data_IF_696673728718
#
_entry.id   IF_696673728718
#
_cell.length_a   1.000
_cell.length_b   1.000
_cell.length_c   1.000
_cell.angle_alpha   90.00
_cell.angle_beta   90.00
_cell.angle_gamma   90.00
#
_symmetry.space_group_name_H-M   'P 1'
#
loop_
_entity.id
_entity.type
_entity.pdbx_description
1 polymer ?
#
# COMPACT_ATOMS: atom_id res chain seq x y z
N UNK A 1 -13.36 13.57 -26.06
CA UNK A 1 -12.95 12.00 -26.25
C UNK A 1 -14.46 11.47 -25.28
N UNK A 2 -15.71 10.60 -25.67
CA UNK A 2 -16.63 10.03 -24.97
C UNK A 2 -16.66 8.80 -24.54
N UNK A 3 -17.61 8.43 -23.58
CA UNK A 3 -17.62 7.57 -22.10
C UNK A 3 -17.28 5.71 -23.10
N UNK A 4 -17.70 6.27 -24.17
CA UNK A 4 -17.65 5.16 -24.80
C UNK A 4 -15.94 4.46 -25.76
N UNK A 5 -15.54 5.85 -26.07
CA UNK A 5 -14.20 6.17 -26.72
C UNK A 5 -12.49 5.42 -25.93
N UNK A 6 -13.29 5.02 -24.54
CA UNK A 6 -12.51 4.97 -23.55
C UNK A 6 -12.41 3.29 -24.06
N UNK A 7 -13.25 2.76 -24.54
CA UNK A 7 -13.12 0.80 -24.85
C UNK A 7 -12.84 0.23 -23.77
N UNK A 8 -13.45 0.36 -22.39
CA UNK A 8 -13.76 -0.45 -21.57
C UNK A 8 -15.11 -1.40 -21.61
N UNK A 9 -16.19 -0.84 -22.63
CA UNK A 9 -17.14 -1.49 -22.35
C UNK A 9 -17.11 -2.94 -22.72
N UNK A 10 -16.30 -3.69 -23.90
CA UNK A 10 -16.24 -4.76 -24.61
C UNK A 10 -15.33 -5.99 -24.34
N UNK A 11 -14.17 -5.33 -23.70
CA UNK A 11 -13.26 -6.06 -22.91
C UNK A 11 -12.81 -7.24 -22.11
N UNK A 12 -13.79 -8.78 -21.77
CA UNK A 12 -13.67 -9.05 -21.01
C UNK A 12 -12.02 -10.34 -21.16
N UNK A 13 -11.65 -9.83 -22.33
CA UNK A 13 -10.52 -10.58 -22.73
C UNK A 13 -8.71 -9.96 -22.19
N UNK A 14 -9.01 -8.26 -21.58
CA UNK A 14 -7.85 -8.07 -20.89
C UNK A 14 -7.58 -8.37 -19.87
N UNK A 15 -6.91 -8.24 -19.17
CA UNK A 15 -6.42 -8.13 -17.55
C UNK A 15 -6.55 -7.15 -17.17
N UNK A 16 -7.74 -7.00 -15.95
CA UNK A 16 -8.20 -6.11 -14.95
C UNK A 16 -8.16 -6.09 -13.69
N UNK A 17 -7.17 -5.17 -13.15
CA UNK A 17 -7.09 -4.91 -11.68
C UNK A 17 -8.21 -4.01 -11.08
N UNK A 18 -8.32 -4.13 -9.39
CA UNK A 18 -8.51 -3.59 -8.95
C UNK A 18 -7.37 -2.99 -7.93
N UNK A 19 -7.77 -1.44 -8.15
CA UNK A 19 -6.62 0.05 -7.37
C UNK A 19 -6.79 -0.52 -6.12
N UNK A 20 -5.86 -0.72 -5.33
CA UNK A 20 -5.49 -0.20 -4.21
C UNK A 20 -4.47 0.91 -3.33
N UNK A 21 -4.74 1.78 -2.56
CA UNK A 21 -3.42 2.32 -2.06
C UNK A 21 -3.07 1.76 -0.78
N UNK A 22 -1.62 1.81 0.26
CA UNK A 22 -0.63 1.35 0.72
C UNK A 22 0.10 2.47 1.05
N UNK A 23 -0.12 2.91 2.40
CA UNK A 23 0.56 4.20 2.94
C UNK A 23 1.52 3.96 3.95
N UNK A 24 2.40 4.60 4.07
CA UNK A 24 3.35 4.55 5.19
C UNK A 24 3.46 6.20 5.43
N UNK A 25 2.83 6.78 7.03
CA UNK A 25 3.13 8.25 7.30
C UNK A 25 4.64 8.14 8.47
N UNK A 26 5.30 8.97 7.95
CA UNK A 26 6.21 8.98 8.79
C UNK A 26 6.10 9.70 9.52
N UNK A 27 7.45 9.64 11.13
CA UNK A 27 7.66 11.02 11.93
C UNK A 27 8.66 10.38 12.25
N UNK A 28 9.85 11.30 11.89
CA UNK A 28 11.26 11.28 11.85
C UNK A 28 11.70 9.58 11.49
N UNK A 29 12.22 8.89 12.59
CA UNK A 29 12.79 7.67 12.31
C UNK A 29 11.78 6.78 12.53
N UNK A 30 10.32 6.84 12.85
CA UNK A 30 8.87 6.08 13.15
C UNK A 30 8.15 6.05 11.82
N UNK A 31 7.83 4.84 11.87
CA UNK A 31 6.32 4.64 10.61
C UNK A 31 5.02 4.22 11.83
N UNK A 32 4.05 4.97 11.35
CA UNK A 32 3.10 4.59 11.78
C UNK A 32 2.39 2.99 11.08
N UNK A 33 2.16 2.07 12.24
CA UNK A 33 1.35 0.52 11.56
C UNK A 33 0.37 0.33 12.28
N UNK A 34 -0.83 0.13 11.37
CA UNK A 34 -1.90 -1.02 11.78
C UNK A 34 -1.43 -2.28 12.28
N UNK A 35 -1.71 -2.64 13.75
CA UNK A 35 -2.25 -4.13 13.98
C UNK A 35 -3.15 -4.48 13.84
N UNK A 36 -3.23 -4.91 12.72
CA UNK A 36 -4.87 -5.69 12.52
C UNK A 36 -5.84 -6.24 13.55
N UNK A 37 -6.85 -6.05 14.09
CA UNK A 37 -7.41 -6.92 15.13
C UNK A 37 -7.61 -8.23 14.91
N UNK A 38 -7.57 -8.83 15.99
CA UNK A 38 -7.65 -10.42 16.07
C UNK A 38 -9.06 -10.92 15.34
N UNK A 39 -9.84 -10.38 15.08
CA UNK A 39 -10.98 -10.98 14.40
C UNK A 39 -11.08 -10.51 12.68
N UNK A 40 -9.91 -10.08 12.28
CA UNK A 40 -9.77 -9.53 11.08
C UNK A 40 -9.38 -11.28 9.99
N UNK A 41 -10.05 -11.24 9.01
CA UNK A 41 -10.12 -11.92 7.97
C UNK A 41 -8.87 -12.81 7.50
N UNK A 42 -8.38 -10.85 7.54
CA UNK A 42 -6.75 -11.23 6.55
C UNK A 42 -5.77 -10.39 7.58
N UNK A 43 -4.67 -11.34 7.91
CA UNK A 43 -3.63 -10.45 8.39
C UNK A 43 -4.07 -10.28 10.02
N UNK A 44 -4.92 -11.15 10.90
CA UNK A 44 -5.26 -11.16 12.32
C UNK A 44 -3.80 -10.82 13.21
N UNK A 45 -3.88 -9.82 13.78
CA UNK A 45 -2.35 -9.39 14.80
C UNK A 45 -1.50 -9.21 13.91
N UNK A 46 -1.06 -9.14 12.09
CA UNK A 46 0.03 -8.59 11.86
C UNK A 46 0.04 -7.18 11.87
N UNK A 47 1.55 -6.67 11.28
CA UNK A 47 1.22 -4.97 11.06
C UNK A 47 1.23 -4.82 9.62
N UNK A 48 0.30 -3.71 9.47
CA UNK A 48 0.18 -3.32 8.14
C UNK A 48 0.37 -1.52 7.60
N UNK A 49 0.79 -1.12 6.85
CA UNK A 49 0.73 -0.15 6.23
C UNK A 49 -0.50 0.21 6.01
N UNK A 50 -1.52 1.71 5.95
CA UNK A 50 -2.13 2.12 6.28
C UNK A 50 -3.09 2.16 4.39
N UNK A 51 -4.27 1.77 4.47
CA UNK A 51 -4.42 1.98 3.16
C UNK A 51 -5.76 1.32 2.52
N UNK A 52 -6.61 1.17 1.68
CA UNK A 52 -7.60 0.26 1.49
C UNK A 52 -7.90 0.44 -0.25
N UNK A 53 -9.53 0.66 -0.78
CA UNK A 53 -9.68 0.33 -1.98
C UNK A 53 -10.03 1.67 -2.55
N UNK A 54 -9.49 1.95 -4.19
CA UNK A 54 -9.49 3.12 -4.39
C UNK A 54 -11.38 3.55 -4.73
N UNK A 55 -12.25 4.28 -4.40
CA UNK A 55 -13.29 4.14 -4.75
C UNK A 55 -13.86 4.59 -5.89
N UNK A 56 -15.05 4.84 -6.40
CA UNK A 56 -15.35 5.33 -7.72
C UNK A 56 -15.27 6.53 -7.22
N UNK A 57 -15.25 7.81 -8.31
CA UNK A 57 -15.11 8.85 -8.64
C UNK A 57 -13.86 9.38 -7.47
N UNK A 58 -13.22 8.69 -7.01
CA UNK A 58 -11.73 9.91 -6.51
C UNK A 58 -10.62 9.29 -7.50
N UNK A 59 -9.45 9.59 -7.35
CA UNK A 59 -8.27 9.51 -7.92
C UNK A 59 -7.47 8.63 -6.73
N UNK A 60 -6.35 8.12 -6.94
CA UNK A 60 -5.12 7.62 -5.66
C UNK A 60 -4.52 8.40 -5.26
N UNK A 61 -4.28 9.60 -5.00
CA UNK A 61 -4.02 10.20 -4.16
C UNK A 61 -5.01 10.58 -3.07
N UNK A 62 -6.31 11.07 -3.92
CA UNK A 62 -7.35 11.28 -2.93
C UNK A 62 -7.95 10.40 -2.02
N UNK A 63 -7.87 8.94 -2.55
CA UNK A 63 -7.87 7.79 -1.80
C UNK A 63 -6.90 7.37 -0.71
N UNK A 64 -5.49 7.95 -0.73
CA UNK A 64 -4.51 7.93 0.01
C UNK A 64 -4.61 8.56 1.50
N UNK A 65 -4.81 9.96 1.09
CA UNK A 65 -6.13 10.81 2.22
C UNK A 65 -6.90 10.32 3.16
N UNK A 66 -7.58 9.47 2.13
CA UNK A 66 -8.78 9.54 2.75
C UNK A 66 -8.41 8.36 3.79
N UNK A 67 -8.20 7.24 3.25
CA UNK A 67 -7.43 5.91 4.08
C UNK A 67 -6.75 6.41 4.85
N UNK A 68 -5.73 7.50 5.21
CA UNK A 68 -5.03 7.89 6.38
C UNK A 68 -5.55 8.41 7.56
N UNK A 69 -6.71 9.41 7.19
CA UNK A 69 -7.32 9.91 7.45
C UNK A 69 -8.85 9.06 8.90
N UNK A 70 -9.32 8.09 7.68
CA UNK A 70 -10.24 7.61 8.24
C UNK A 70 -9.49 6.32 8.99
N UNK A 71 -8.98 5.96 8.94
CA UNK A 71 -8.09 4.46 9.94
C UNK A 71 -7.10 4.79 11.21
N UNK A 72 -6.51 6.11 10.56
CA UNK A 72 -6.05 7.05 11.73
C UNK A 72 -5.96 8.23 12.68
N UNK A 73 -7.04 8.90 11.97
CA UNK A 73 -7.38 10.20 12.10
C UNK A 73 -6.80 11.46 11.66
N UNK A 74 -5.11 11.26 11.19
CA UNK A 74 -4.15 12.01 11.43
C UNK A 74 -4.61 13.07 10.18
N UNK A 75 -3.96 14.31 10.24
CA UNK A 75 -3.38 15.11 9.03
C UNK A 75 -1.86 14.90 8.60
N UNK A 76 -1.48 15.09 7.69
CA UNK A 76 -0.55 14.22 6.69
C UNK A 76 -0.16 15.15 5.95
N UNK A 77 1.10 15.62 5.77
CA UNK A 77 2.00 17.01 4.42
C UNK A 77 2.82 15.98 3.68
N UNK A 78 2.75 16.72 2.49
CA UNK A 78 3.86 15.41 1.72
C UNK A 78 3.66 14.00 0.88
N UNK A 79 2.18 14.26 0.67
CA UNK A 79 2.03 12.63 0.85
C UNK A 79 2.71 12.51 -1.05
N UNK A 80 3.03 11.64 -1.07
CA UNK A 80 4.03 11.19 -2.35
C UNK A 80 3.61 10.04 -2.64
N UNK A 81 3.64 9.54 -4.32
CA UNK A 81 4.11 8.46 -4.63
C UNK A 81 5.22 7.84 -4.72
N UNK A 82 5.46 6.48 -4.28
CA UNK A 82 7.07 6.14 -4.29
C UNK A 82 7.22 4.67 -4.87
N UNK A 83 5.82 4.08 -4.77
CA UNK A 83 5.62 2.97 -6.16
C UNK A 83 4.48 2.45 -6.25
N UNK A 84 4.57 1.80 -7.51
CA UNK A 84 3.44 0.81 -8.25
C UNK A 84 3.62 -0.39 -8.33
N UNK A 85 2.70 -1.32 -7.77
CA UNK A 85 2.90 -2.81 -7.75
C UNK A 85 1.68 -3.33 -8.65
N UNK A 86 1.76 -4.40 -9.21
CA UNK A 86 0.86 -5.45 -10.01
C UNK A 86 0.93 -6.59 -9.52
N UNK A 87 -0.13 -6.80 -8.99
CA UNK A 87 -0.16 -8.24 -8.22
C UNK A 87 -1.18 -9.34 -8.95
N UNK A 88 -0.25 -10.17 -9.52
CA UNK A 88 -1.11 -11.54 -10.02
C UNK A 88 -1.14 -12.53 -8.77
N UNK A 89 -2.71 -12.70 -8.58
CA UNK A 89 -2.87 -13.73 -7.59
C UNK A 89 -3.60 -15.14 -8.39
N UNK A 90 -3.23 -15.28 -9.56
CA UNK A 90 -3.61 -16.25 -10.32
C UNK A 90 -5.51 -16.04 -10.06
N UNK A 91 -5.75 -14.88 -10.37
CA UNK A 91 -7.13 -15.04 -10.74
C UNK A 91 -7.78 -14.17 -11.92
N UNK A 92 -8.52 -14.17 -12.49
CA UNK A 92 -9.12 -13.03 -13.72
C UNK A 92 -8.86 -12.17 -13.43
N UNK A 93 -8.75 -11.31 -12.04
CA UNK A 93 -8.19 -9.72 -11.79
C UNK A 93 -7.58 -9.86 -10.87
N UNK A 94 -6.53 -9.03 -10.68
CA UNK A 94 -5.77 -8.51 -10.19
C UNK A 94 -5.70 -7.31 -9.25
N UNK A 95 -4.95 -7.18 -9.01
CA UNK A 95 -4.74 -5.91 -7.97
C UNK A 95 -3.21 -4.98 -8.60
N UNK A 96 -4.27 -3.65 -8.79
CA UNK A 96 -3.02 -2.50 -8.89
C UNK A 96 -2.90 -1.86 -7.49
N UNK A 97 -1.66 -1.90 -6.88
CA UNK A 97 -1.07 -1.28 -5.59
C UNK A 97 -0.32 -0.26 -5.61
N UNK A 98 -0.88 1.34 -5.30
CA UNK A 98 -0.18 2.47 -5.16
C UNK A 98 0.36 2.77 -3.79
N UNK A 99 2.02 2.40 -3.65
CA UNK A 99 2.50 2.74 -2.74
C UNK A 99 2.70 4.83 -2.17
N UNK A 100 2.13 4.73 -0.94
CA UNK A 100 2.48 6.29 -0.69
C UNK A 100 3.70 6.56 0.40
N UNK A 101 4.25 7.29 0.69
CA UNK A 101 4.64 8.05 1.91
C UNK A 101 3.90 9.45 2.45
N UNK A 102 3.90 9.23 3.60
CA UNK A 102 3.39 10.99 3.79
C UNK A 102 4.04 10.96 5.04
N UNK A 103 4.06 12.15 5.01
CA UNK A 103 4.50 12.88 6.59
C UNK A 103 3.62 13.43 7.75
N UNK A 104 3.97 12.79 8.70
CA UNK A 104 2.76 12.90 10.19
C UNK A 104 2.95 15.20 10.48
N UNK A 105 1.47 15.10 10.46
CA UNK A 105 1.54 16.91 10.66
C UNK A 105 1.00 16.17 12.11
N UNK A 106 -0.22 15.60 12.76
CA UNK A 106 -0.46 15.87 13.58
C UNK A 106 0.04 13.87 14.26
N UNK A 107 0.45 13.60 15.38
CA UNK A 107 1.11 12.70 16.08
C UNK A 107 0.48 11.28 16.50
N UNK A 108 -1.12 11.91 17.59
CA UNK A 108 -1.84 11.01 18.02
C UNK A 108 -2.90 10.35 17.42
N UNK A 109 -2.91 9.12 16.76
CA UNK A 109 -3.85 8.41 15.99
C UNK A 109 -5.07 8.01 16.91
N UNK A 110 -6.17 8.43 16.37
CA UNK A 110 -7.16 7.93 16.42
C UNK A 110 -7.76 6.26 16.68
N UNK A 111 -8.09 5.57 17.61
CA UNK A 111 -8.60 4.19 17.55
C UNK A 111 -9.07 3.71 16.41
N UNK A 112 -8.95 2.89 15.99
CA UNK A 112 -9.69 2.41 14.76
C UNK A 112 -10.42 1.32 15.18
N UNK A 113 -11.65 0.91 14.25
CA UNK A 113 -11.90 -0.56 14.14
C UNK A 113 -11.12 -1.82 13.78
N UNK A 114 -10.80 -1.34 12.76
CA UNK A 114 -9.81 -2.14 11.90
C UNK A 114 -8.77 -2.56 12.99
N UNK A 115 -7.99 -2.47 14.05
CA UNK A 115 -6.77 -2.59 14.88
C UNK A 115 -6.28 -1.29 15.83
N UNK A 116 -5.01 -1.88 16.31
CA UNK A 116 -4.60 -0.78 17.08
C UNK A 116 -3.06 -0.37 16.11
N UNK A 117 -3.46 1.18 16.31
CA UNK A 117 -1.96 1.79 16.10
C UNK A 117 -1.02 2.30 16.51
N UNK A 118 0.25 1.88 16.00
CA UNK A 118 1.26 1.78 16.88
C UNK A 118 2.76 2.51 15.80
N UNK A 119 3.32 3.58 16.86
CA UNK A 119 4.58 4.46 15.94
C UNK A 119 5.77 3.26 16.57
N UNK A 120 6.20 2.64 14.99
CA UNK A 120 7.28 2.03 15.23
C UNK A 120 8.67 2.44 14.39
N UNK A 121 9.77 2.03 15.18
CA UNK A 121 10.93 2.65 14.62
C UNK A 121 11.45 1.77 13.48
N UNK A 122 11.72 2.41 12.63
CA UNK A 122 12.08 1.74 11.18
C UNK A 122 13.07 0.84 11.06
N UNK A 123 14.10 1.24 12.37
CA UNK A 123 15.16 0.18 12.60
C UNK A 123 15.09 -1.28 13.28
N UNK A 124 13.90 -1.41 13.80
CA UNK A 124 13.63 -2.23 14.43
C UNK A 124 12.16 -3.02 14.05
N UNK A 125 11.89 -2.67 12.78
CA UNK A 125 11.04 -3.80 12.00
C UNK A 125 10.61 -5.41 12.13
N UNK A 126 11.73 -5.99 12.22
CA UNK A 126 12.23 -7.26 12.26
C UNK A 126 11.94 -7.56 13.69
N UNK A 127 11.30 -6.98 14.37
CA UNK A 127 10.55 -7.06 16.33
C UNK A 127 9.34 -7.53 15.59
N UNK A 128 9.01 -7.14 14.36
CA UNK A 128 7.03 -6.85 14.62
C UNK A 128 6.64 -8.14 13.20
N UNK A 129 5.54 -8.52 13.60
CA UNK A 129 4.90 -9.38 12.49
C UNK A 129 4.12 -8.82 11.98
N UNK A 130 5.16 -8.09 10.57
CA UNK A 130 4.94 -7.40 9.26
C UNK A 130 3.73 -8.76 8.68
N UNK A 131 3.21 -8.14 7.72
CA UNK A 131 2.65 -8.51 6.84
C UNK A 131 3.65 -9.27 5.77
N UNK A 132 3.87 -9.82 5.05
CA UNK A 132 4.87 -11.04 4.33
C UNK A 132 5.76 -9.79 3.40
N UNK A 133 4.90 -9.01 3.04
CA UNK A 133 5.84 -7.74 1.62
C UNK A 133 5.74 -6.61 2.29
N UNK A 134 5.60 -6.04 3.35
CA UNK A 134 5.86 -4.99 4.26
C UNK A 134 6.81 -4.51 4.78
N UNK A 135 7.58 -5.77 4.91
CA UNK A 135 9.16 -5.66 5.28
C UNK A 135 10.06 -5.40 4.40
N UNK A 136 9.34 -5.45 2.82
CA UNK A 136 10.12 -5.49 1.54
C UNK A 136 9.56 -3.76 1.03
N UNK A 137 7.92 -3.64 0.84
CA UNK A 137 7.81 -2.65 0.29
C UNK A 137 8.08 -1.00 1.33
N UNK A 138 8.41 -1.12 2.17
CA UNK A 138 8.79 -0.07 2.99
C UNK A 138 10.14 0.57 2.80
N UNK A 139 11.16 -0.68 2.99
CA UNK A 139 12.47 -0.26 2.46
C UNK A 139 12.58 0.23 0.98
N UNK A 140 11.94 -0.53 0.35
CA UNK A 140 11.80 0.17 -1.20
C UNK A 140 11.56 1.60 -0.99
N UNK A 141 10.48 1.83 -0.92
CA UNK A 141 9.42 3.20 -0.57
C UNK A 141 10.64 4.41 -0.27
N UNK A 142 11.02 3.55 0.78
CA UNK A 142 11.73 4.89 1.30
C UNK A 142 13.04 4.85 0.46
N UNK A 143 13.93 3.83 -0.08
CA UNK A 143 15.11 4.26 -1.38
C UNK A 143 14.39 5.18 -2.56
N UNK A 144 13.02 5.21 -2.91
CA UNK A 144 12.44 5.77 -3.77
C UNK A 144 12.19 7.47 -3.94
N UNK A 145 12.01 7.44 -2.40
CA UNK A 145 12.40 8.78 -1.58
C UNK A 145 13.36 9.52 -1.82
N UNK A 146 14.37 8.91 -1.23
CA UNK A 146 15.86 9.79 -1.12
C UNK A 146 15.91 9.91 -2.68
N UNK A 147 15.75 9.13 -3.70
CA UNK A 147 16.25 8.66 -5.22
C UNK A 147 15.12 10.07 -6.10
N UNK A 148 13.95 10.62 -5.16
CA UNK A 148 13.12 10.89 -6.02
C UNK A 148 12.16 10.34 -7.28
N UNK A 149 12.57 9.38 -7.09
CA UNK A 149 11.94 7.96 -8.49
C UNK A 149 11.02 7.21 -8.12
N UNK A 150 9.61 7.27 -8.41
CA UNK A 150 9.17 5.69 -7.96
C UNK A 150 9.57 4.31 -8.36
N UNK A 151 9.69 3.49 -7.62
CA UNK A 151 9.88 2.08 -8.42
C UNK A 151 8.33 1.07 -8.21
N UNK A 152 8.74 0.71 -9.31
CA UNK A 152 8.09 -0.47 -10.08
C UNK A 152 8.41 -2.09 -9.53
N UNK A 153 7.15 -2.44 -9.51
CA UNK A 153 7.25 -4.15 -9.44
C UNK A 153 5.66 -5.00 -9.74
N UNK A 154 6.27 -6.59 -9.70
CA UNK A 154 5.30 -7.17 -10.67
C UNK A 154 5.27 -8.31 -9.31
N UNK A 155 3.93 -8.76 -8.79
CA UNK A 155 4.12 -9.45 -7.62
C UNK A 155 3.21 -10.95 -8.47
N UNK A 156 3.49 -12.24 -8.07
CA UNK A 156 2.97 -13.50 -8.98
C UNK A 156 3.21 -14.45 -7.52
N UNK A 157 2.43 -15.83 -7.99
CA UNK A 157 2.87 -16.68 -6.71
C UNK A 157 3.53 -18.04 -7.86
N UNK A 158 4.55 -18.78 -7.21
CA UNK A 158 4.68 -20.23 -7.29
C UNK A 158 3.87 -20.68 -7.49
N UNK A 159 3.72 -22.14 -7.51
CA UNK A 159 2.71 -23.34 -7.30
C UNK A 159 3.27 -24.41 -6.20
N UNK A 160 3.69 -23.42 -5.23
CA UNK A 160 3.44 -23.37 -3.57
C UNK A 160 3.47 -22.43 -2.69
N UNK A 161 2.48 -21.43 -3.51
CA UNK A 161 2.17 -20.52 -2.95
C UNK A 161 2.85 -19.45 -2.18
N UNK A 162 3.84 -19.44 -2.94
CA UNK A 162 5.20 -18.10 -2.01
C UNK A 162 4.98 -16.96 -3.38
N UNK A 163 5.52 -15.91 -2.52
CA UNK A 163 5.74 -14.87 -3.21
C UNK A 163 6.92 -14.79 -3.65
N UNK A 164 6.46 -13.95 -5.08
CA UNK A 164 7.99 -14.08 -6.39
C UNK A 164 7.76 -12.61 -6.23
N UNK A 165 8.68 -11.67 -6.29
CA UNK A 165 8.33 -10.40 -6.58
C UNK A 165 10.14 -9.81 -7.35
N UNK A 166 9.40 -9.90 -8.39
CA UNK A 166 10.03 -9.23 -9.46
C UNK A 166 10.10 -7.40 -9.32
N UNK A 167 11.53 -6.15 -9.95
CA UNK A 167 11.43 -5.19 -9.75
C UNK A 167 11.67 -4.37 -11.00
N UNK A 168 11.09 -3.65 -11.57
CA UNK A 168 11.88 -3.40 -13.22
C UNK A 168 12.60 -1.76 -13.13
N UNK A 169 12.95 -1.94 -12.23
CA UNK A 169 14.08 -1.12 -12.09
C UNK A 169 16.13 -1.51 -11.35
N UNK A 170 15.65 -3.14 -11.21
CA UNK A 170 16.95 -3.55 -11.20
C UNK A 170 17.44 -3.98 -12.26
N UNK A 171 19.07 -3.46 -12.18
CA UNK A 171 19.33 -4.13 -13.46
C UNK A 171 19.59 -5.15 -13.74
N UNK A 172 19.41 -5.74 -14.78
CA UNK A 172 19.82 -7.16 -15.06
C UNK A 172 21.20 -7.37 -15.54
#
# INVERSE_FOLDING_TARGET
>A
MGREEQGVAKSLDRYQVIPRVLCFVLRGNEVLLLRGAPTKRLWPNMYNGLGGHVERGEDVYTAALREIHEESGLDVANLRLRGVITIDAGNPVGIVLFVFLADAVTTDPRPSEEGTLEWVSIGELDQYDLVEDVGVILPKALEADEMGVPFFAHYCYDEEDNLLITWSNDPH
#
